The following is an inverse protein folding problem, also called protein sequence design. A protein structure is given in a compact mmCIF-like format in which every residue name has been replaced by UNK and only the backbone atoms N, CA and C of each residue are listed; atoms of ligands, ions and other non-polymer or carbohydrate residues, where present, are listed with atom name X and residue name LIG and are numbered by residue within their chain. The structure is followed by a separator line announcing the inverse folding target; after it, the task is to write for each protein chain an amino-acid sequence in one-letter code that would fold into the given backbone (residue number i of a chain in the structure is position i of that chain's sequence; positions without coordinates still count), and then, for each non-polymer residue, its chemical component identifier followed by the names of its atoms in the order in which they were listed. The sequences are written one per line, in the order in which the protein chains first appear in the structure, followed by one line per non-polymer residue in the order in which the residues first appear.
data_IF_417413414753
#
_entry.id   IF_417413414753
#
_cell.length_a   1.000
_cell.length_b   1.000
_cell.length_c   1.000
_cell.angle_alpha   90.00
_cell.angle_beta   90.00
_cell.angle_gamma   90.00
#
_symmetry.space_group_name_H-M   'P 1'
#
loop_
_entity.id
_entity.type
_entity.pdbx_description
1 polymer ?
#
# COMPACT_ATOMS: atom_id res chain seq x y z
N UNK A 1 -19.45 36.00 38.11
CA UNK A 1 -18.62 35.49 37.07
C UNK A 1 -18.69 34.00 36.88
N UNK A 2 -19.12 33.18 36.41
CA UNK A 2 -19.34 31.64 36.71
C UNK A 2 -18.36 30.97 35.28
N UNK A 3 -17.58 30.28 36.07
CA UNK A 3 -16.82 29.23 35.11
C UNK A 3 -17.70 28.14 34.58
N UNK A 4 -18.27 28.09 33.38
CA UNK A 4 -18.90 26.88 32.93
C UNK A 4 -17.97 25.06 32.70
N UNK A 5 -18.00 24.40 33.87
CA UNK A 5 -17.98 23.47 33.52
C UNK A 5 -18.06 22.68 32.17
N UNK A 6 -17.69 22.86 31.06
CA UNK A 6 -17.60 21.71 30.26
C UNK A 6 -17.33 20.35 30.36
N UNK A 7 -17.90 19.41 30.68
CA UNK A 7 -17.39 18.23 31.15
C UNK A 7 -16.89 17.74 29.45
N UNK A 8 -15.55 17.65 29.56
CA UNK A 8 -15.21 16.49 28.65
C UNK A 8 -15.39 15.16 28.59
N UNK A 9 -16.61 15.21 27.67
CA UNK A 9 -17.12 13.62 26.92
C UNK A 9 -16.44 12.65 27.13
N UNK A 10 -15.29 12.38 27.80
CA UNK A 10 -14.61 11.19 27.16
C UNK A 10 -15.49 9.61 26.75
N UNK A 11 -16.39 10.09 25.92
CA UNK A 11 -17.13 9.05 24.93
C UNK A 11 -16.25 8.57 23.92
N UNK A 12 -14.93 8.37 23.80
CA UNK A 12 -14.09 7.37 23.13
C UNK A 12 -14.35 6.44 23.49
N UNK A 13 -15.43 5.40 23.10
CA UNK A 13 -15.96 3.73 22.80
C UNK A 13 -14.63 3.53 22.59
N UNK A 14 -13.83 2.63 23.58
CA UNK A 14 -12.39 2.00 23.93
C UNK A 14 -12.65 0.88 22.37
N UNK A 15 -13.82 0.27 21.59
CA UNK A 15 -14.08 -0.05 20.24
C UNK A 15 -13.58 0.28 19.33
N UNK A 16 -13.56 1.71 19.44
CA UNK A 16 -13.41 2.56 18.19
C UNK A 16 -11.73 3.29 18.49
N UNK A 17 -11.07 3.03 19.47
CA UNK A 17 -9.49 3.11 19.56
C UNK A 17 -9.15 2.59 19.07
N UNK A 18 -8.45 2.30 17.55
CA UNK A 18 -7.56 1.57 17.01
C UNK A 18 -6.28 1.37 18.06
N UNK A 19 -6.49 -0.11 17.65
CA UNK A 19 -5.54 -0.86 18.33
C UNK A 19 -4.05 -0.40 17.69
N UNK A 20 -2.89 0.31 18.64
CA UNK A 20 -2.02 0.74 18.31
C UNK A 20 -0.89 -0.70 17.91
N UNK A 21 -0.71 -1.07 16.80
CA UNK A 21 -0.01 -2.06 16.56
C UNK A 21 0.87 -1.44 16.27
N UNK A 22 2.14 -2.58 15.67
CA UNK A 22 3.51 -2.03 14.96
C UNK A 22 3.21 -2.78 13.52
N UNK A 23 2.05 -3.32 13.21
CA UNK A 23 1.08 -3.99 12.00
C UNK A 23 0.36 -2.19 11.66
N UNK A 24 0.82 -2.21 10.30
CA UNK A 24 0.12 -0.83 9.24
C UNK A 24 -0.61 -1.84 8.00
N UNK A 25 -1.83 -1.36 7.57
CA UNK A 25 -1.66 -1.81 6.24
C UNK A 25 -1.59 -0.71 5.24
N UNK A 26 -0.91 -0.54 4.20
CA UNK A 26 -0.33 0.01 2.71
C UNK A 26 -0.61 -0.88 1.77
N UNK A 27 -1.27 0.70 0.61
CA UNK A 27 -1.56 0.02 -0.70
C UNK A 27 -0.82 0.80 -1.51
N UNK A 28 -0.76 0.74 -2.97
CA UNK A 28 -0.14 0.99 -3.73
C UNK A 28 -1.00 1.38 -5.33
N UNK A 29 -0.90 2.64 -5.45
CA UNK A 29 -2.30 2.61 -6.92
C UNK A 29 -1.72 4.06 -7.86
N UNK A 30 -2.33 4.20 -9.14
CA UNK A 30 -2.28 5.06 -9.82
C UNK A 30 -3.14 6.20 -9.54
N UNK A 31 -2.57 6.99 -9.65
CA UNK A 31 -3.63 8.65 -9.76
C UNK A 31 -3.40 9.22 -10.75
N UNK A 32 -4.17 9.29 -11.64
CA UNK A 32 -4.28 9.92 -12.94
C UNK A 32 -3.79 11.73 -12.75
N UNK A 33 -2.77 12.46 -13.35
CA UNK A 33 -2.28 14.01 -13.54
C UNK A 33 -2.81 14.32 -14.24
N UNK A 34 -4.25 15.28 -13.55
CA UNK A 34 -4.60 16.06 -14.22
C UNK A 34 -4.25 16.91 -15.28
N UNK A 35 -2.62 17.63 -14.94
CA UNK A 35 -2.34 18.61 -15.83
C UNK A 35 -1.31 17.81 -17.19
N UNK A 36 -0.99 16.28 -16.91
CA UNK A 36 -0.78 15.61 -17.71
C UNK A 36 -1.31 14.55 -18.34
N UNK A 37 -1.95 14.26 -19.40
CA UNK A 37 -2.69 12.78 -20.01
C UNK A 37 -1.92 12.16 -20.66
N UNK A 38 -2.43 10.82 -19.52
CA UNK A 38 -1.26 9.48 -18.99
C UNK A 38 -0.10 9.68 -19.42
N UNK A 39 -0.18 10.32 -17.89
CA UNK A 39 0.84 10.05 -17.19
C UNK A 39 -0.29 10.44 -15.44
N UNK A 40 0.64 9.56 -14.76
CA UNK A 40 -0.20 9.34 -12.93
C UNK A 40 1.07 9.66 -12.06
N UNK A 41 0.59 9.83 -10.52
CA UNK A 41 1.19 9.87 -9.82
C UNK A 41 1.57 8.53 -9.38
N UNK A 42 2.42 7.74 -8.46
CA UNK A 42 2.01 6.90 -7.58
C UNK A 42 1.91 7.46 -6.52
N UNK A 43 0.71 6.69 -5.84
CA UNK A 43 0.24 6.85 -4.69
C UNK A 43 1.18 6.05 -3.52
N UNK A 44 1.16 6.20 -2.58
CA UNK A 44 1.31 4.77 -1.41
C UNK A 44 0.20 5.48 -0.53
N UNK A 45 -0.78 4.64 0.12
CA UNK A 45 -2.02 4.63 1.08
C UNK A 45 -1.55 4.18 1.89
N UNK A 46 -1.48 4.55 3.31
CA UNK A 46 -1.42 4.09 4.62
C UNK A 46 -2.52 3.45 5.58
N UNK A 47 -2.56 3.08 5.97
CA UNK A 47 -3.42 3.13 7.68
C UNK A 47 -3.29 2.44 8.98
N UNK A 48 -2.95 3.00 10.20
CA UNK A 48 -2.32 2.66 11.30
C UNK A 48 -2.92 1.70 11.90
N UNK A 49 -4.44 1.49 11.39
CA UNK A 49 -5.11 0.35 11.98
C UNK A 49 -5.02 -0.96 11.00
N UNK A 50 -5.67 -2.33 11.27
CA UNK A 50 -5.88 -2.86 10.58
C UNK A 50 -7.86 -3.21 10.45
N UNK A 51 -8.46 -3.14 9.79
CA UNK A 51 -9.51 -3.76 9.87
C UNK A 51 -10.19 -4.83 8.73
N UNK A 52 -11.44 -5.19 8.38
CA UNK A 52 -11.68 -5.99 7.45
C UNK A 52 -11.94 -5.26 5.99
N UNK A 53 -11.73 -3.60 5.59
CA UNK A 53 -11.65 -3.11 4.37
C UNK A 53 -10.28 -2.38 4.48
N UNK A 54 -9.77 -3.35 3.66
CA UNK A 54 -8.16 -2.89 3.92
C UNK A 54 -8.00 -2.15 2.40
N UNK A 55 -9.04 -1.58 1.83
CA UNK A 55 -8.94 -0.29 0.57
C UNK A 55 -9.68 1.04 1.37
N UNK A 56 -10.54 0.82 2.03
CA UNK A 56 -11.05 2.32 2.84
C UNK A 56 -10.02 3.28 3.96
N UNK A 57 -10.16 4.18 3.71
CA UNK A 57 -9.53 5.12 4.51
C UNK A 57 -8.38 4.97 5.18
N UNK A 58 -7.47 5.54 5.92
CA UNK A 58 -5.89 6.11 5.82
C UNK A 58 -5.73 7.03 5.14
N UNK A 59 -4.31 7.20 5.16
CA UNK A 59 -3.52 8.84 4.64
C UNK A 59 -3.30 8.24 3.23
N UNK A 60 -3.27 9.17 1.59
CA UNK A 60 -1.97 8.85 0.67
C UNK A 60 -1.46 9.84 0.42
N UNK A 61 -0.10 9.45 0.31
CA UNK A 61 0.81 10.39 -0.72
C UNK A 61 1.21 10.05 -1.91
N UNK A 62 1.77 11.39 -2.64
CA UNK A 62 2.40 10.37 -4.12
C UNK A 62 3.90 10.66 -3.61
N UNK A 63 4.81 9.64 -3.83
CA UNK A 63 5.71 8.91 -4.39
C UNK A 63 6.40 9.29 -5.28
N UNK A 64 6.30 9.60 -6.58
CA UNK A 64 6.51 9.51 -8.09
C UNK A 64 5.63 10.07 -8.70
N UNK A 65 5.95 11.11 -9.50
CA UNK A 65 5.11 11.55 -10.71
C UNK A 65 5.59 11.11 -11.95
N UNK A 66 5.02 11.51 -13.12
CA UNK A 66 5.53 11.26 -14.35
C UNK A 66 5.52 9.66 -14.69
N UNK A 67 4.32 8.51 -13.75
CA UNK A 67 4.15 7.15 -14.29
C UNK A 67 3.78 7.21 -15.69
N UNK A 68 3.71 6.29 -16.13
CA UNK A 68 2.97 5.35 -17.59
C UNK A 68 2.81 4.83 -17.19
N UNK A 69 3.22 4.11 -16.18
CA UNK A 69 2.50 2.22 -15.84
C UNK A 69 3.39 1.92 -14.92
N UNK A 70 2.47 0.88 -14.10
CA UNK A 70 2.96 0.19 -12.77
C UNK A 70 2.37 -1.53 -12.73
N UNK A 71 3.43 -2.53 -12.99
CA UNK A 71 3.25 -3.76 -12.35
C UNK A 71 3.47 -4.45 -11.57
N UNK A 72 2.77 -5.28 -11.08
CA UNK A 72 3.33 -6.08 -9.96
C UNK A 72 3.11 -7.85 -10.32
N UNK A 73 4.26 -8.79 -10.92
CA UNK A 73 4.37 -10.02 -10.71
C UNK A 73 4.63 -10.29 -9.82
N UNK A 74 4.48 -11.75 -9.40
CA UNK A 74 3.85 -12.42 -8.45
C UNK A 74 4.83 -14.08 -8.37
N UNK A 75 6.15 -14.92 -7.94
CA UNK A 75 6.37 -15.94 -7.94
C UNK A 75 5.61 -16.96 -7.58
N UNK A 76 4.94 -17.75 -8.16
CA UNK A 76 4.48 -18.77 -8.07
C UNK A 76 4.59 -19.99 -8.58
N UNK A 77 5.57 -21.05 -8.22
CA UNK A 77 5.12 -22.37 -9.11
C UNK A 77 6.63 -22.85 -10.21
N UNK A 78 7.66 -21.76 -9.55
CA UNK A 78 8.90 -21.47 -10.72
C UNK A 78 8.63 -20.68 -11.93
N UNK A 79 6.99 -20.00 -11.36
CA UNK A 79 6.63 -18.75 -12.63
C UNK A 79 6.70 -17.70 -12.58
N UNK A 80 5.88 -16.62 -12.88
CA UNK A 80 5.67 -15.02 -12.72
C UNK A 80 4.08 -14.62 -12.73
N UNK A 81 3.50 -14.47 -12.07
CA UNK A 81 1.75 -14.22 -12.37
C UNK A 81 1.55 -13.09 -12.14
N UNK A 82 0.37 -12.11 -12.75
CA UNK A 82 0.51 -10.93 -13.12
C UNK A 82 -0.60 -10.80 -11.85
N UNK A 83 -1.72 -11.89 -11.14
CA UNK A 83 -2.61 -11.79 -10.12
C UNK A 83 -1.68 -12.49 -9.10
N UNK A 84 -2.75 -12.22 -7.99
CA UNK A 84 -2.27 -13.12 -6.68
C UNK A 84 -3.42 -12.83 -5.75
N UNK A 85 -3.84 -14.46 -5.29
CA UNK A 85 -4.84 -14.36 -4.50
C UNK A 85 -4.37 -14.92 -3.32
N UNK A 86 -3.95 -14.80 -1.81
CA UNK A 86 -3.73 -15.30 -0.66
C UNK A 86 -4.57 -16.46 0.09
N UNK A 87 -6.32 -16.54 -0.80
CA UNK A 87 -6.82 -17.24 -0.29
C UNK A 87 -6.75 -18.73 -1.13
N UNK A 88 -6.79 -18.48 -2.28
CA UNK A 88 -6.27 -19.41 -3.55
C UNK A 88 -4.94 -20.22 -3.28
N UNK A 89 -3.92 -19.53 -2.76
CA UNK A 89 -2.56 -19.76 -2.80
C UNK A 89 -2.57 -20.66 -1.01
N UNK A 90 -3.29 -20.06 -0.33
CA UNK A 90 -3.13 -20.29 1.04
C UNK A 90 -1.51 -20.23 1.92
N UNK A 91 -1.28 -18.67 1.09
CA UNK A 91 -0.14 -18.16 1.66
C UNK A 91 0.37 -17.05 0.48
N UNK A 92 1.49 -15.88 1.64
CA UNK A 92 1.96 -14.84 0.62
C UNK A 92 2.56 -15.08 -0.21
N UNK A 93 3.30 -14.41 -1.50
CA UNK A 93 4.37 -14.95 -2.63
C UNK A 93 5.32 -15.00 -1.65
N UNK A 94 6.36 -15.65 -2.33
CA UNK A 94 7.52 -15.57 -1.81
C UNK A 94 8.77 -14.71 -2.59
N UNK A 95 8.13 -13.94 -3.39
CA UNK A 95 8.74 -12.84 -4.21
C UNK A 95 7.58 -11.75 -5.01
N UNK A 96 7.83 -10.67 -4.74
CA UNK A 96 7.36 -9.51 -6.06
C UNK A 96 8.20 -9.02 -6.83
N UNK A 97 7.82 -8.86 -7.96
CA UNK A 97 8.98 -8.25 -8.85
C UNK A 97 7.37 -6.76 -9.43
N UNK A 98 8.15 -5.78 -8.57
CA UNK A 98 7.57 -4.66 -9.14
C UNK A 98 8.06 -3.91 -10.46
N UNK A 99 7.19 -3.84 -11.72
CA UNK A 99 7.96 -2.74 -13.05
C UNK A 99 6.96 -1.85 -13.30
N UNK A 100 8.30 -0.44 -12.76
CA UNK A 100 7.25 0.80 -12.47
C UNK A 100 8.17 1.36 -13.86
N UNK A 101 7.22 1.95 -15.44
CA UNK A 101 7.17 2.60 -16.46
C UNK A 101 7.44 4.23 -16.19
N UNK A 102 8.33 4.73 -16.18
CA UNK A 102 8.46 6.46 -15.74
C UNK A 102 8.45 7.18 -17.36
N UNK A 103 8.22 8.62 -17.62
CA UNK A 103 8.54 9.23 -18.92
C UNK A 103 10.07 10.36 -18.10
N UNK A 104 10.71 10.17 -18.41
CA UNK A 104 11.74 11.25 -17.87
C UNK A 104 11.98 12.53 -18.73
N UNK A 105 12.48 13.26 -18.28
CA UNK A 105 13.06 14.93 -18.35
C UNK A 105 13.01 14.70 -19.81
N UNK A 106 13.28 13.99 -20.72
CA UNK A 106 13.40 14.36 -21.88
C UNK A 106 12.37 13.52 -22.74
N UNK A 107 11.33 13.44 -22.28
CA UNK A 107 10.52 12.92 -22.77
C UNK A 107 9.94 11.46 -23.07
N UNK A 108 11.04 10.52 -22.73
CA UNK A 108 11.22 9.11 -23.28
C UNK A 108 11.20 8.44 -22.02
N UNK A 109 10.17 7.17 -22.10
CA UNK A 109 10.03 5.95 -21.24
C UNK A 109 11.40 4.90 -20.81
N UNK A 110 11.14 5.11 -19.26
CA UNK A 110 12.38 4.18 -18.67
C UNK A 110 11.50 3.18 -18.23
N UNK A 111 12.22 2.03 -17.91
CA UNK A 111 11.72 1.08 -17.38
C UNK A 111 12.19 0.49 -16.08
N UNK A 112 11.84 0.70 -14.98
CA UNK A 112 12.65 0.26 -13.85
C UNK A 112 12.10 -1.17 -12.96
N UNK A 113 12.68 -2.34 -13.30
CA UNK A 113 12.93 -3.26 -12.13
C UNK A 113 13.16 -3.87 -11.46
N UNK A 114 12.06 -3.68 -9.65
CA UNK A 114 12.58 -4.33 -8.72
C UNK A 114 12.01 -5.53 -8.40
N UNK A 115 12.66 -6.23 -7.59
CA UNK A 115 12.54 -7.71 -7.10
C UNK A 115 12.83 -7.69 -5.62
N UNK A 116 11.80 -7.88 -4.88
CA UNK A 116 11.70 -7.84 -3.40
C UNK A 116 11.54 -9.54 -2.58
N UNK A 117 12.36 -9.84 -2.07
CA UNK A 117 11.90 -11.18 -1.88
C UNK A 117 10.95 -10.81 -0.60
N UNK A 118 10.56 -11.67 -0.05
CA UNK A 118 9.38 -11.87 0.87
C UNK A 118 9.55 -13.39 2.07
N UNK A 119 10.26 -12.53 3.34
CA UNK A 119 10.62 -13.83 4.00
C UNK A 119 9.36 -14.12 4.76
N UNK A 120 9.21 -15.07 4.25
CA UNK A 120 7.51 -15.74 5.30
C UNK A 120 8.41 -16.01 6.97
N UNK A 121 8.42 -15.64 7.80
CA UNK A 121 8.47 -15.86 9.40
C UNK A 121 8.93 -17.17 9.63
N UNK A 122 10.37 -17.31 9.54
CA UNK A 122 10.63 -18.85 10.00
C UNK A 122 10.30 -18.78 11.58
N UNK A 123 9.22 -19.74 11.76
CA UNK A 123 9.16 -20.21 13.36
C UNK A 123 10.48 -20.93 13.31
N UNK A 124 10.86 -20.57 14.43
CA UNK A 124 11.72 -21.39 14.73
C UNK A 124 11.17 -22.61 15.12
N UNK A 125 11.39 -23.69 14.92
CA UNK A 125 11.07 -25.31 14.98
C UNK A 125 11.73 -25.37 16.28
N UNK A 126 11.55 -25.35 17.79
CA UNK A 126 12.16 -26.08 18.60
C UNK A 126 10.99 -27.11 19.58
#
# INVERSE_FOLDING_TARGET
MTVSYEPHFMAVNPRLAHRRTDINEVGYYLAADPKNPGLNYLMRRQDTGYDDKPEEGGSSDALLHNVVDLRFEFWLRNDWVDKWDSKEASRIPSAVKTIIKLKNYRGNEETFTMLSFLLAGMGERQ
#
